data_IF_019143615731
#
_entry.id   IF_019143615731
#
_cell.length_a   1.000
_cell.length_b   1.000
_cell.length_c   1.000
_cell.angle_alpha   90.00
_cell.angle_beta   90.00
_cell.angle_gamma   90.00
#
_symmetry.space_group_name_H-M   'P 1'
#
loop_
_entity.id
_entity.type
_entity.pdbx_description
1 polymer ?
#
# COMPACT_ATOMS: atom_id res chain seq x y z
N UNK A 1 -16.55 -22.46 -7.96
CA UNK A 1 -16.25 -21.10 -6.50
C UNK A 1 -15.61 -20.19 -7.61
N UNK A 2 -16.15 -19.56 -8.10
CA UNK A 2 -15.74 -18.88 -9.22
C UNK A 2 -15.36 -17.40 -8.67
N UNK A 3 -13.80 -17.38 -9.12
CA UNK A 3 -12.75 -16.47 -8.35
C UNK A 3 -13.17 -14.94 -9.24
N UNK A 4 -14.05 -15.32 -10.21
CA UNK A 4 -13.63 -13.92 -11.52
C UNK A 4 -15.39 -13.43 -10.89
N UNK A 5 -16.07 -13.52 -10.32
CA UNK A 5 -17.00 -12.64 -9.44
C UNK A 5 -16.30 -11.93 -8.49
N UNK A 6 -15.52 -12.63 -7.80
CA UNK A 6 -15.08 -11.33 -6.68
C UNK A 6 -14.03 -10.43 -7.37
N UNK A 7 -13.23 -10.95 -8.37
CA UNK A 7 -12.36 -10.00 -8.84
C UNK A 7 -13.17 -8.93 -9.91
N UNK A 8 -14.54 -9.19 -10.41
CA UNK A 8 -15.16 -7.99 -10.68
C UNK A 8 -15.65 -7.16 -9.78
N UNK A 9 -16.10 -7.68 -8.87
CA UNK A 9 -16.46 -6.99 -7.42
C UNK A 9 -15.57 -5.80 -7.15
N UNK A 10 -14.19 -6.57 -6.79
CA UNK A 10 -13.12 -5.69 -6.56
C UNK A 10 -12.23 -4.62 -7.48
N UNK A 11 -12.44 -4.87 -8.94
CA UNK A 11 -12.27 -3.91 -9.99
C UNK A 11 -13.45 -2.95 -10.00
N UNK A 12 -14.55 -2.91 -9.77
CA UNK A 12 -15.96 -2.33 -9.07
C UNK A 12 -15.27 -0.98 -8.31
N UNK A 13 -15.03 -1.78 -6.99
CA UNK A 13 -14.29 -1.18 -5.25
C UNK A 13 -13.43 -0.14 -6.06
N UNK A 14 -12.75 -0.68 -6.73
CA UNK A 14 -11.63 0.24 -6.71
C UNK A 14 -11.70 1.42 -7.92
N UNK A 15 -12.64 0.79 -8.60
CA UNK A 15 -13.14 2.08 -9.57
C UNK A 15 -13.93 2.81 -9.02
N UNK A 16 -14.81 2.75 -8.14
CA UNK A 16 -15.32 3.71 -7.15
C UNK A 16 -14.39 4.68 -6.02
N UNK A 17 -13.29 3.99 -5.60
CA UNK A 17 -12.68 4.59 -4.88
C UNK A 17 -11.90 5.80 -5.82
N UNK A 18 -11.41 5.19 -7.21
CA UNK A 18 -10.64 6.15 -7.78
C UNK A 18 -10.79 7.59 -8.46
N UNK A 19 -12.65 7.12 -8.58
CA UNK A 19 -13.51 8.45 -8.60
C UNK A 19 -13.76 9.12 -7.07
N UNK A 20 -13.67 8.67 -6.07
CA UNK A 20 -14.21 9.65 -4.88
C UNK A 20 -12.63 10.27 -4.51
N UNK A 21 -11.59 9.96 -4.99
CA UNK A 21 -10.35 10.62 -5.00
C UNK A 21 -10.21 11.50 -6.06
N UNK A 22 -10.79 11.59 -7.27
CA UNK A 22 -10.26 12.27 -8.38
C UNK A 22 -11.42 13.44 -7.77
N UNK A 23 -12.37 13.25 -7.17
CA UNK A 23 -13.83 14.04 -6.82
C UNK A 23 -12.90 14.88 -5.87
N UNK A 24 -11.95 14.72 -4.82
CA UNK A 24 -11.70 15.28 -3.97
C UNK A 24 -10.50 16.25 -4.15
N UNK A 25 -9.75 15.99 -6.06
CA UNK A 25 -8.50 16.71 -6.27
C UNK A 25 -9.01 17.95 -6.85
N UNK A 26 -10.34 17.95 -7.07
CA UNK A 26 -10.81 19.11 -8.11
C UNK A 26 -10.39 20.76 -7.08
N UNK A 27 -9.77 21.04 -7.40
CA UNK A 27 -9.17 22.11 -6.77
C UNK A 27 -9.86 23.68 -6.85
N UNK A 28 -11.71 23.80 -6.80
CA UNK A 28 -11.94 24.87 -6.27
C UNK A 28 -13.54 24.69 -5.75
N UNK A 29 -12.94 24.12 -4.52
CA UNK A 29 -13.86 24.23 -3.07
C UNK A 29 -13.34 23.90 -1.72
N UNK A 30 -12.91 25.19 -1.04
CA UNK A 30 -13.16 25.22 -0.19
C UNK A 30 -12.62 24.06 1.16
N UNK A 31 -11.16 24.55 1.39
CA UNK A 31 -9.94 24.65 2.67
C UNK A 31 -10.56 23.97 3.91
N UNK A 32 -11.54 22.70 3.87
CA UNK A 32 -11.97 22.13 5.30
C UNK A 32 -12.59 20.56 5.01
N UNK A 33 -12.49 19.91 4.33
CA UNK A 33 -13.30 18.05 3.73
C UNK A 33 -12.55 17.66 3.23
N UNK A 34 -11.62 17.42 2.69
CA UNK A 34 -11.08 16.65 1.68
C UNK A 34 -10.46 15.18 2.19
N UNK A 35 -9.94 14.95 3.80
CA UNK A 35 -9.35 13.62 3.86
C UNK A 35 -10.01 12.64 4.51
N UNK A 36 -11.63 12.91 4.66
CA UNK A 36 -12.48 11.85 4.62
C UNK A 36 -12.91 10.69 3.61
N UNK A 37 -13.32 12.19 2.37
CA UNK A 37 -12.99 11.47 0.82
C UNK A 37 -12.07 10.19 0.83
N UNK A 38 -10.73 10.57 1.15
CA UNK A 38 -9.68 10.23 0.81
C UNK A 38 -9.50 9.05 1.90
N UNK A 39 -9.58 8.61 2.81
CA UNK A 39 -9.77 8.06 4.02
C UNK A 39 -11.08 6.75 3.86
N UNK A 40 -12.08 7.06 3.47
CA UNK A 40 -12.85 6.07 2.57
C UNK A 40 -12.50 5.42 1.11
N UNK A 41 -11.74 6.39 0.25
CA UNK A 41 -11.33 5.69 -0.58
C UNK A 41 -10.17 4.50 -0.17
N UNK A 42 -9.42 4.63 0.87
CA UNK A 42 -8.39 3.85 1.47
C UNK A 42 -9.01 2.58 1.36
N UNK A 43 -10.28 2.40 2.38
CA UNK A 43 -11.00 1.59 2.87
C UNK A 43 -11.77 1.04 1.92
N UNK A 44 -11.74 1.20 1.01
CA UNK A 44 -12.34 0.50 -0.76
C UNK A 44 -11.25 -0.18 -1.29
N UNK A 45 -10.26 0.49 -1.61
CA UNK A 45 -9.18 -0.12 -2.14
C UNK A 45 -8.89 -1.46 -0.82
N UNK A 46 -8.71 -0.92 0.06
CA UNK A 46 -8.45 -2.39 1.07
C UNK A 46 -9.33 -3.44 1.21
N UNK A 47 -10.21 -3.19 1.04
CA UNK A 47 -11.21 -4.20 1.09
C UNK A 47 -11.16 -4.76 -0.59
N UNK A 48 -11.03 -4.08 -1.57
CA UNK A 48 -10.93 -4.52 -3.45
C UNK A 48 -9.57 -5.65 -3.23
N UNK A 49 -8.54 -5.02 -2.33
CA UNK A 49 -7.24 -5.80 -2.03
C UNK A 49 -7.46 -7.20 -1.49
N UNK A 50 -8.06 -7.26 -0.52
CA UNK A 50 -8.96 -8.36 -0.05
C UNK A 50 -9.80 -9.75 -0.83
N UNK A 51 -10.19 -9.12 -1.58
CA UNK A 51 -11.12 -9.98 -2.75
C UNK A 51 -10.32 -10.30 -3.54
N UNK A 52 -8.98 -9.04 -4.20
CA UNK A 52 -7.88 -10.08 -5.19
C UNK A 52 -7.32 -11.35 -4.30
N UNK A 53 -7.20 -10.79 -3.17
CA UNK A 53 -6.03 -12.25 -1.95
C UNK A 53 -6.96 -13.36 -2.11
N UNK A 54 -8.82 -13.44 -1.62
CA UNK A 54 -9.43 -14.24 -2.16
C UNK A 54 -9.15 -15.04 -3.70
N UNK A 55 -9.50 -13.96 -4.60
CA UNK A 55 -9.26 -14.98 -5.81
C UNK A 55 -7.89 -15.11 -6.35
N UNK A 56 -6.71 -15.35 -5.90
CA UNK A 56 -5.49 -15.89 -5.06
C UNK A 56 -4.73 -15.16 -6.23
N UNK A 57 -5.72 -13.70 -7.01
CA UNK A 57 -4.62 -12.96 -8.08
C UNK A 57 -4.00 -11.69 -7.33
N UNK A 58 -2.59 -12.06 -6.46
CA UNK A 58 -1.66 -11.55 -5.83
C UNK A 58 -1.06 -10.00 -6.38
N UNK A 59 -1.30 -10.27 -7.78
CA UNK A 59 -0.64 -9.33 -8.63
C UNK A 59 -1.75 -7.97 -8.52
N UNK A 60 -2.47 -7.84 -8.82
CA UNK A 60 -3.56 -7.34 -8.65
C UNK A 60 -4.04 -6.76 -6.92
N UNK A 61 -3.93 -7.61 -6.26
CA UNK A 61 -4.13 -7.11 -4.42
C UNK A 61 -2.56 -6.14 -4.07
N UNK A 62 -1.56 -6.48 -4.51
CA UNK A 62 -0.47 -5.83 -4.44
C UNK A 62 -0.69 -4.12 -5.04
N UNK A 63 -0.92 -4.38 -6.05
CA UNK A 63 -1.29 -3.35 -7.13
C UNK A 63 -2.60 -2.24 -6.42
N UNK A 64 -3.34 -2.77 -5.66
CA UNK A 64 -4.60 -2.01 -5.32
C UNK A 64 -4.25 -1.82 -3.51
N UNK A 65 -3.60 -2.50 -2.88
CA UNK A 65 -2.79 -2.23 -1.62
C UNK A 65 -1.66 -0.87 -2.06
N UNK A 66 -0.54 -0.92 -3.08
CA UNK A 66 0.33 0.22 -3.42
C UNK A 66 -0.85 1.93 -3.42
N UNK A 67 -1.47 1.83 -4.20
CA UNK A 67 -2.78 2.60 -4.31
C UNK A 67 -3.63 3.05 -2.88
N UNK A 68 -3.44 2.45 -1.85
CA UNK A 68 -4.33 2.41 -0.60
C UNK A 68 -3.41 3.32 0.22
N UNK A 69 -2.11 2.84 0.08
CA UNK A 69 -0.83 3.16 0.59
C UNK A 69 -0.51 4.78 0.47
N UNK A 70 -0.53 5.21 -0.84
CA UNK A 70 -0.07 6.23 -1.55
C UNK A 70 -1.27 6.94 -1.04
N UNK A 71 -2.44 6.82 -0.92
CA UNK A 71 -3.61 7.58 -0.25
C UNK A 71 -3.20 7.90 1.36
N UNK A 72 -2.86 7.00 2.20
CA UNK A 72 -2.80 7.27 3.17
C UNK A 72 -1.19 8.32 3.33
N UNK A 73 -0.34 8.23 2.34
CA UNK A 73 0.68 8.96 2.55
C UNK A 73 0.22 10.57 2.42
N UNK A 74 -0.33 11.05 1.36
CA UNK A 74 -1.56 12.10 1.50
C UNK A 74 -2.74 12.57 2.82
N UNK A 75 -2.79 11.45 3.06
CA UNK A 75 -3.24 11.59 4.14
C UNK A 75 -2.81 12.21 5.68
N UNK A 76 -1.75 12.22 5.55
CA UNK A 76 -0.12 12.02 6.79
C UNK A 76 -0.47 11.02 7.70
N UNK A 77 -0.88 9.87 7.37
CA UNK A 77 -1.05 8.61 8.36
C UNK A 77 -0.28 7.57 7.86
N UNK A 78 1.51 8.21 7.91
CA UNK A 78 2.81 7.83 7.42
C UNK A 78 2.78 6.17 8.17
N UNK A 79 1.97 5.88 9.52
CA UNK A 79 1.63 4.26 10.17
C UNK A 79 1.31 3.68 9.28
N UNK A 80 -0.28 3.85 8.84
CA UNK A 80 -0.96 3.34 8.33
C UNK A 80 -0.22 2.92 6.32
N UNK A 81 -0.06 3.76 5.92
CA UNK A 81 0.76 4.02 4.75
C UNK A 81 1.68 2.89 4.62
N UNK A 82 2.56 2.94 5.82
CA UNK A 82 3.87 1.94 5.71
C UNK A 82 3.17 0.45 6.34
N UNK A 83 2.06 0.45 6.95
CA UNK A 83 1.51 -1.32 7.02
C UNK A 83 1.22 -1.81 5.69
N UNK A 84 0.19 -0.57 4.97
CA UNK A 84 -0.20 -1.00 3.71
C UNK A 84 0.84 -1.14 2.85
N UNK A 85 1.67 -0.93 2.72
CA UNK A 85 3.47 -1.08 1.43
C UNK A 85 3.83 -2.60 2.21
N UNK A 86 3.79 -2.72 3.25
CA UNK A 86 4.38 -3.98 4.11
C UNK A 86 2.94 -5.05 3.43
N UNK A 87 2.19 -5.37 3.54
CA UNK A 87 0.93 -5.75 2.47
C UNK A 87 1.08 -5.86 1.51
N UNK A 88 1.27 -4.90 0.85
CA UNK A 88 1.73 -4.82 -0.53
C UNK A 88 2.55 -6.12 -1.24
N UNK A 89 4.19 -5.38 -0.52
CA UNK A 89 4.97 -6.66 -0.67
C UNK A 89 5.02 -7.68 -0.05
N UNK A 90 4.37 -8.27 0.82
CA UNK A 90 3.50 -9.52 0.99
C UNK A 90 2.95 -10.06 -0.33
N UNK A 91 2.03 -9.56 -0.33
CA UNK A 91 1.27 -10.05 -1.98
C UNK A 91 2.09 -9.92 -3.33
N UNK A 92 2.79 -8.84 -3.51
CA UNK A 92 3.74 -9.30 -4.52
C UNK A 92 5.01 -9.86 -4.42
N UNK A 93 5.38 -10.82 -3.32
CA UNK A 93 6.81 -11.91 -2.95
C UNK A 93 5.83 -13.21 -3.65
N UNK A 94 4.32 -13.13 -3.99
CA UNK A 94 3.99 -14.42 -4.73
C UNK A 94 3.86 -14.05 -5.75
N UNK A 95 3.88 -13.08 -6.68
CA UNK A 95 3.64 -12.60 -7.72
C UNK A 95 4.67 -12.36 -8.65
N UNK A 96 5.63 -11.01 -8.10
CA UNK A 96 6.65 -10.35 -9.15
C UNK A 96 7.78 -9.82 -7.50
N UNK A 97 8.68 -10.69 -7.41
CA UNK A 97 9.83 -10.48 -6.11
C UNK A 97 10.26 -8.70 -6.75
N UNK A 98 10.71 -8.26 -7.49
CA UNK A 98 11.30 -6.97 -8.45
C UNK A 98 10.01 -5.90 -7.61
N UNK A 99 8.84 -5.97 -7.85
CA UNK A 99 7.59 -4.87 -7.16
C UNK A 99 7.83 -5.43 -5.64
N UNK A 100 7.62 -6.00 -5.39
CA UNK A 100 7.66 -6.18 -3.85
C UNK A 100 9.07 -5.64 -2.80
N UNK A 101 10.14 -5.75 -3.68
CA UNK A 101 11.47 -5.18 -3.34
C UNK A 101 10.89 -3.06 -2.91
N UNK A 102 10.77 -2.56 -4.17
CA UNK A 102 10.15 -1.52 -4.34
C UNK A 102 9.08 -1.15 -3.48
N UNK A 103 8.30 -1.88 -2.93
CA UNK A 103 6.90 -1.44 -2.29
C UNK A 103 7.83 -2.04 -0.37
N UNK A 104 8.52 -2.35 -0.74
CA UNK A 104 9.24 -2.85 1.01
C UNK A 104 10.07 -1.67 1.39
N UNK A 105 10.97 -1.49 0.11
CA UNK A 105 12.02 -0.03 0.47
C UNK A 105 10.79 1.15 0.32
N UNK A 106 9.74 1.90 0.05
CA UNK A 106 8.56 2.72 0.31
C UNK A 106 8.42 2.66 1.69
N UNK A 107 8.17 1.15 2.24
CA UNK A 107 7.75 0.69 3.82
C UNK A 107 9.16 1.79 4.95
N UNK A 108 10.07 1.54 4.21
CA UNK A 108 11.75 1.20 5.18
C UNK A 108 11.74 2.58 5.09
N UNK A 109 11.61 3.51 3.86
CA UNK A 109 11.54 5.17 3.85
C UNK A 109 10.62 5.74 4.76
N UNK A 110 9.50 5.61 4.63
CA UNK A 110 8.52 5.84 5.13
C UNK A 110 8.62 5.65 7.00
N UNK A 111 9.17 4.21 7.55
CA UNK A 111 9.42 3.62 8.83
C UNK A 111 11.22 5.09 9.29
N UNK A 112 11.79 4.66 8.51
CA UNK A 112 13.33 5.37 8.50
C UNK A 112 12.54 7.18 8.93
N UNK A 113 12.12 7.74 8.31
CA UNK A 113 11.65 8.98 8.21
C UNK A 113 10.53 9.16 9.52
N UNK A 114 9.84 8.46 10.22
CA UNK A 114 9.23 8.24 11.32
C UNK A 114 10.28 7.62 12.34
N UNK A 115 11.17 7.56 12.27
CA UNK A 115 12.41 6.79 13.63
C UNK A 115 13.29 8.14 13.43
N UNK A 116 13.45 8.71 12.44
CA UNK A 116 14.71 10.09 12.53
C UNK A 116 14.20 10.94 13.80
N UNK A 117 12.92 11.28 14.55
CA UNK A 117 12.80 12.02 15.22
C UNK A 117 12.99 11.11 16.79
N UNK A 118 13.20 9.75 16.97
CA UNK A 118 13.42 8.84 17.71
C UNK A 118 14.70 8.09 17.84
N UNK A 119 15.85 8.96 18.12
CA UNK A 119 17.02 8.44 17.72
C UNK A 119 17.80 6.93 18.18
N UNK A 120 18.08 6.19 17.57
CA UNK A 120 19.20 5.32 18.38
C UNK A 120 18.80 3.82 17.91
N UNK A 121 17.75 3.32 18.70
CA UNK A 121 17.32 1.83 18.44
C UNK A 121 16.97 0.95 17.48
N UNK A 122 16.48 1.82 16.26
CA UNK A 122 16.75 0.45 15.17
C UNK A 122 17.79 0.57 14.18
N UNK A 123 18.98 1.31 14.12
CA UNK A 123 20.16 1.32 13.59
C UNK A 123 20.24 0.12 13.59
N UNK A 124 20.44 -0.92 14.46
CA UNK A 124 20.78 -2.28 14.18
C UNK A 124 19.60 -2.98 12.99
N UNK A 125 18.50 -2.93 13.58
CA UNK A 125 17.46 -3.33 12.76
C UNK A 125 17.14 -2.95 11.33
N UNK A 126 17.61 -1.99 10.80
CA UNK A 126 17.51 -1.06 9.52
C UNK A 126 18.65 -1.98 8.81
N UNK A 127 19.62 -1.91 9.64
CA UNK A 127 21.09 -2.73 8.68
C UNK A 127 21.01 -4.30 8.76
N UNK A 128 20.18 -4.44 9.58
CA UNK A 128 19.76 -6.65 9.36
C UNK A 128 19.38 -6.71 8.24
N UNK A 129 17.71 -5.80 8.23
CA UNK A 129 16.56 -5.75 7.25
C UNK A 129 17.53 -5.61 5.78
N UNK A 130 18.27 -4.36 5.53
CA UNK A 130 19.29 -4.49 4.61
C UNK A 130 20.02 -5.36 3.97
N UNK A 131 20.96 -5.79 4.87
CA UNK A 131 21.64 -6.99 4.85
C UNK A 131 20.45 -7.99 4.11
N UNK A 132 19.51 -8.63 4.81
CA UNK A 132 18.54 -9.91 4.38
C UNK A 132 18.29 -9.74 3.26
N UNK A 133 17.44 -8.39 3.20
CA UNK A 133 17.14 -8.05 1.40
C UNK A 133 18.10 -8.08 0.55
N UNK A 134 19.25 -8.03 0.65
CA UNK A 134 20.89 -7.83 -0.45
C UNK A 134 21.08 -9.35 -0.55
N UNK A 135 20.61 -10.14 0.74
CA UNK A 135 21.18 -11.76 0.91
C UNK A 135 19.87 -12.40 -0.13
N UNK A 136 18.50 -12.04 0.00
CA UNK A 136 17.32 -12.16 -1.00
C UNK A 136 17.67 -12.52 -2.16
N UNK A 137 17.69 -10.99 -2.65
CA UNK A 137 18.31 -10.54 -4.06
C UNK A 137 19.21 -11.27 -4.58
N UNK A 138 20.40 -11.98 -3.74
CA UNK A 138 21.89 -12.82 -4.52
C UNK A 138 21.33 -14.51 -4.26
N UNK A 139 19.65 -14.74 -4.05
CA UNK A 139 19.40 -16.13 -3.76
C UNK A 139 18.52 -16.52 -5.06
N UNK A 140 18.03 -15.35 -6.02
CA UNK A 140 17.48 -15.51 -7.06
C UNK A 140 18.10 -15.64 -8.23
#
# INVERSE_FOLDING_TARGET
MDNSGKEKEAIQLIAEADKKVKSSGSFLGGMFGGNHKVEEACEMYARAANMFKMAKNWSAAGNAFCQAARLHMQLQNKHDAATSFVDAGNAFKKADPQEAINCLNAAIDIYTDMVRGRFIKHFCLAMLLLYMVARQTSVF
#
